data_IF_851989475826
#
_entry.id   IF_851989475826
#
_cell.length_a   1.000
_cell.length_b   1.000
_cell.length_c   1.000
_cell.angle_alpha   90.00
_cell.angle_beta   90.00
_cell.angle_gamma   90.00
#
_symmetry.space_group_name_H-M   'P 1'
#
loop_
_entity.id
_entity.type
_entity.pdbx_description
1 polymer ?
#
# COMPACT_ATOMS: atom_id res chain seq x y z
N UNK A 1 -7.12 14.31 -10.52
CA UNK A 1 -5.53 13.72 -10.66
C UNK A 1 -5.56 12.17 -10.75
N UNK A 2 -4.87 11.97 -11.65
CA UNK A 2 -5.05 10.07 -11.71
C UNK A 2 -3.61 9.71 -11.43
N UNK A 3 -4.21 7.86 -11.08
CA UNK A 3 -3.02 7.39 -10.13
C UNK A 3 -2.26 7.01 -10.69
N UNK A 4 -2.54 7.04 -12.02
CA UNK A 4 -1.91 6.46 -13.41
C UNK A 4 -0.33 7.55 -13.75
N UNK A 5 -0.68 8.99 -13.50
CA UNK A 5 0.15 10.06 -13.68
C UNK A 5 1.39 10.15 -12.34
N UNK A 6 0.73 10.09 -11.30
CA UNK A 6 0.78 10.49 -10.26
C UNK A 6 0.65 9.50 -8.92
N UNK A 7 2.15 8.88 -8.23
CA UNK A 7 1.62 8.05 -7.37
C UNK A 7 1.15 8.90 -5.34
N UNK A 8 1.21 8.64 -4.35
CA UNK A 8 0.77 9.34 -3.45
C UNK A 8 1.61 10.30 -3.19
N UNK A 9 3.25 9.66 -3.33
CA UNK A 9 4.22 10.43 -2.95
C UNK A 9 4.58 11.43 -4.06
N UNK A 10 4.36 11.21 -5.22
CA UNK A 10 4.40 12.34 -5.95
C UNK A 10 2.91 13.67 -6.23
N UNK A 11 1.80 13.31 -4.91
CA UNK A 11 0.64 14.16 -4.90
C UNK A 11 1.41 14.74 -3.86
N UNK A 12 1.49 14.55 -2.88
CA UNK A 12 2.54 14.75 -1.75
C UNK A 12 3.61 16.17 -1.96
N UNK A 13 4.03 15.48 -2.72
CA UNK A 13 5.20 16.52 -3.51
C UNK A 13 4.67 17.70 -4.03
N UNK A 14 3.98 17.71 -5.08
CA UNK A 14 2.79 18.98 -5.78
C UNK A 14 2.18 19.46 -4.69
N UNK A 15 1.41 19.07 -3.49
CA UNK A 15 0.67 19.73 -2.94
C UNK A 15 1.85 20.46 -1.80
N UNK A 16 3.06 20.19 -1.47
CA UNK A 16 4.12 21.18 -1.03
C UNK A 16 4.74 21.94 -1.99
N UNK A 17 4.42 21.69 -2.70
CA UNK A 17 5.19 22.96 -3.85
C UNK A 17 3.98 23.93 -4.05
N UNK A 18 2.56 23.47 -4.14
CA UNK A 18 1.69 24.52 -4.40
C UNK A 18 1.47 25.46 -2.73
N UNK A 19 2.08 25.00 -1.34
CA UNK A 19 1.59 25.50 -0.52
C UNK A 19 2.67 26.17 -0.67
N UNK A 20 3.93 25.46 -0.66
CA UNK A 20 5.06 26.91 -0.74
C UNK A 20 5.15 27.74 -1.71
N UNK A 21 4.47 27.76 -2.69
CA UNK A 21 4.06 29.01 -3.61
C UNK A 21 2.99 29.81 -3.05
N UNK A 22 1.86 29.38 -3.32
CA UNK A 22 0.72 30.15 -2.43
C UNK A 22 0.88 31.04 -1.59
N UNK A 23 1.36 30.27 0.11
CA UNK A 23 0.90 31.04 1.06
C UNK A 23 2.01 31.21 1.79
N UNK A 24 4.02 31.17 0.97
CA UNK A 24 4.46 31.75 1.39
C UNK A 24 5.75 32.43 0.12
N UNK A 25 4.88 33.02 -0.86
CA UNK A 25 5.40 33.20 -2.20
C UNK A 25 7.36 32.95 -2.20
N UNK A 26 7.24 31.37 -2.28
CA UNK A 26 8.56 30.59 -2.92
C UNK A 26 8.49 29.92 -4.17
N UNK A 27 8.99 30.51 -4.75
CA UNK A 27 9.21 30.12 -6.14
C UNK A 27 10.12 29.17 -5.93
N UNK A 28 9.78 27.38 -6.44
CA UNK A 28 10.25 26.87 -6.35
C UNK A 28 11.01 26.48 -7.66
N UNK A 29 12.43 27.41 -8.32
CA UNK A 29 12.60 27.68 -9.32
C UNK A 29 13.84 26.60 -9.62
N UNK A 30 13.94 25.05 -8.85
CA UNK A 30 14.59 23.33 -8.66
C UNK A 30 14.05 23.01 -10.04
N UNK A 31 14.30 23.13 -11.35
CA UNK A 31 14.28 22.21 -12.13
C UNK A 31 14.51 21.13 -11.75
N UNK A 32 13.99 20.09 -11.88
CA UNK A 32 14.48 18.47 -11.45
C UNK A 32 15.43 17.85 -12.63
N UNK A 33 16.37 18.06 -12.44
CA UNK A 33 17.57 17.61 -13.23
C UNK A 33 16.96 16.02 -13.58
N UNK A 34 16.27 15.28 -13.18
CA UNK A 34 15.59 14.16 -13.55
C UNK A 34 14.23 14.28 -14.09
N UNK A 35 13.90 13.41 -15.26
CA UNK A 35 12.34 13.59 -15.71
C UNK A 35 11.92 11.64 -15.39
N UNK A 36 10.95 11.96 -15.12
CA UNK A 36 10.46 10.75 -14.94
C UNK A 36 10.33 9.51 -16.17
N UNK A 37 10.36 10.37 -17.42
CA UNK A 37 10.90 10.03 -18.65
C UNK A 37 12.61 9.21 -18.55
N UNK A 38 13.57 9.82 -17.88
CA UNK A 38 15.06 9.08 -18.20
C UNK A 38 14.84 8.45 -16.24
N UNK A 39 14.18 7.96 -15.39
CA UNK A 39 13.89 7.23 -14.82
C UNK A 39 13.44 5.96 -15.54
N UNK A 40 12.70 6.15 -16.19
CA UNK A 40 12.01 4.66 -16.93
C UNK A 40 13.07 4.54 -17.90
N UNK A 41 14.03 4.93 -18.67
CA UNK A 41 14.81 4.53 -19.61
C UNK A 41 16.08 3.78 -18.64
N UNK A 42 16.59 4.31 -17.16
CA UNK A 42 17.32 3.56 -16.43
C UNK A 42 17.16 2.13 -15.88
N UNK A 43 15.78 2.38 -15.75
CA UNK A 43 14.78 1.34 -15.25
C UNK A 43 14.83 -0.09 -16.15
N UNK A 44 15.16 0.08 -17.23
CA UNK A 44 14.69 -0.76 -18.40
C UNK A 44 16.34 -1.39 -18.67
N UNK A 45 17.36 -0.55 -18.73
CA UNK A 45 18.88 -0.99 -18.56
C UNK A 45 18.89 -2.23 -16.96
N UNK A 46 18.17 -1.68 -15.79
CA UNK A 46 18.51 -2.32 -14.49
C UNK A 46 18.15 -4.15 -14.77
N UNK A 47 17.09 -4.11 -16.11
CA UNK A 47 16.34 -5.42 -16.09
C UNK A 47 17.11 -6.84 -16.61
N UNK A 48 18.47 -5.85 -17.03
CA UNK A 48 19.98 -6.77 -17.39
C UNK A 48 20.28 -7.46 -16.39
N UNK A 49 20.18 -6.28 -14.79
CA UNK A 49 21.36 -6.78 -14.16
C UNK A 49 20.85 -8.11 -13.13
N UNK A 50 21.97 -8.37 -12.17
CA UNK A 50 21.90 -9.71 -11.31
C UNK A 50 21.29 -9.82 -10.80
N UNK A 51 20.69 -8.23 -10.28
CA UNK A 51 19.65 -7.95 -9.07
C UNK A 51 18.31 -8.23 -9.50
N UNK A 52 17.99 -8.02 -10.78
CA UNK A 52 16.96 -8.08 -11.18
C UNK A 52 16.49 -9.36 -11.61
N UNK A 53 17.06 -10.44 -11.95
CA UNK A 53 17.31 -11.43 -12.64
C UNK A 53 16.79 -11.96 -10.97
N UNK A 54 17.52 -12.16 -9.83
CA UNK A 54 17.53 -13.03 -8.49
C UNK A 54 16.38 -12.31 -8.25
N UNK A 55 15.59 -11.11 -8.35
CA UNK A 55 14.37 -10.65 -7.58
C UNK A 55 13.58 -11.67 -8.80
N UNK A 56 13.19 -11.66 -10.02
CA UNK A 56 12.49 -12.18 -10.92
C UNK A 56 12.37 -13.24 -10.51
N UNK A 57 13.69 -14.51 -10.15
CA UNK A 57 13.83 -16.05 -9.94
C UNK A 57 12.99 -16.29 -8.98
N UNK A 58 13.10 -15.08 -7.65
CA UNK A 58 12.60 -15.34 -6.20
C UNK A 58 11.11 -15.40 -6.43
N UNK A 59 10.56 -14.07 -6.84
CA UNK A 59 8.88 -14.00 -7.14
C UNK A 59 8.76 -14.92 -7.83
N UNK A 60 9.20 -15.57 -9.28
CA UNK A 60 8.59 -16.64 -10.23
C UNK A 60 8.48 -18.11 -9.23
N UNK A 61 8.93 -18.13 -8.92
CA UNK A 61 9.34 -19.32 -7.50
C UNK A 61 8.48 -19.33 -6.29
N UNK A 62 8.19 -18.03 -5.87
CA UNK A 62 7.47 -18.01 -4.48
C UNK A 62 6.09 -17.53 -5.18
N UNK A 63 5.52 -17.22 -6.16
CA UNK A 63 4.05 -17.37 -6.58
C UNK A 63 3.42 -18.50 -6.94
N UNK A 64 4.37 -19.54 -7.29
CA UNK A 64 4.23 -20.60 -7.20
C UNK A 64 3.69 -21.78 -6.38
N UNK A 65 3.68 -21.24 -4.89
CA UNK A 65 3.65 -21.68 -3.69
C UNK A 65 2.22 -20.61 -2.84
N UNK A 66 2.17 -19.58 -3.73
CA UNK A 66 1.39 -18.76 -3.05
C UNK A 66 -0.33 -19.52 -2.15
N UNK A 67 -0.84 -19.35 -1.35
CA UNK A 67 -2.04 -19.57 -1.03
C UNK A 67 -2.75 -18.88 -1.99
N UNK A 68 -4.07 -19.28 -1.99
CA UNK A 68 -5.10 -18.83 -2.40
C UNK A 68 -5.43 -17.33 -1.56
N UNK A 69 -6.26 -16.93 -1.84
CA UNK A 69 -7.06 -14.99 -1.53
C UNK A 69 -6.98 -15.51 -0.40
N UNK A 70 -7.69 -14.84 0.56
CA UNK A 70 -8.95 -15.44 1.70
C UNK A 70 -9.97 -15.29 1.15
N UNK A 71 -10.91 -15.86 1.23
CA UNK A 71 -12.74 -15.81 0.78
C UNK A 71 -13.17 -15.40 1.71
N UNK A 72 -13.39 -14.16 1.51
CA UNK A 72 -14.56 -13.21 2.14
C UNK A 72 -15.57 -13.25 1.82
N UNK A 73 -16.90 -13.27 2.86
CA UNK A 73 -18.03 -13.49 2.16
C UNK A 73 -18.97 -12.01 1.56
N UNK A 74 -18.39 -12.21 0.65
CA UNK A 74 -19.31 -11.05 -0.16
C UNK A 74 -20.54 -11.13 -0.63
N UNK A 75 -21.35 -10.13 -0.97
CA UNK A 75 -22.76 -9.85 -1.73
C UNK A 75 -22.49 -10.19 -2.95
N UNK A 76 -23.11 -10.88 -3.84
CA UNK A 76 -23.10 -11.65 -5.28
C UNK A 76 -23.53 -10.07 -5.94
N UNK A 77 -22.26 -9.66 -7.04
CA UNK A 77 -22.17 -8.20 -7.48
C UNK A 77 -22.34 -8.83 -8.86
N UNK A 78 -23.28 -7.88 -9.70
CA UNK A 78 -23.48 -8.28 -11.42
C UNK A 78 -22.54 -7.08 -12.16
N UNK A 79 -22.45 -7.84 -13.33
CA UNK A 79 -21.05 -6.99 -13.92
C UNK A 79 -21.94 -5.57 -14.52
N UNK A 80 -23.17 -5.11 -14.11
CA UNK A 80 -24.22 -3.93 -14.49
C UNK A 80 -23.90 -3.14 -13.07
N UNK A 81 -23.58 -3.58 -12.03
CA UNK A 81 -22.98 -2.52 -10.72
C UNK A 81 -22.23 -1.87 -10.78
N UNK A 82 -22.79 -0.76 -10.35
CA UNK A 82 -21.39 0.55 -10.51
C UNK A 82 -20.64 0.51 -9.43
N UNK A 83 -19.30 0.37 -9.75
CA UNK A 83 -18.35 0.55 -8.55
C UNK A 83 -18.10 1.26 -7.62
N UNK A 84 -18.45 1.55 -6.44
CA UNK A 84 -18.56 2.51 -6.07
C UNK A 84 -17.17 2.12 -4.43
N UNK A 85 -17.07 3.58 -3.64
CA UNK A 85 -16.03 2.89 -2.67
C UNK A 85 -16.51 4.10 -1.76
N UNK A 86 -16.95 3.22 -0.70
CA UNK A 86 -16.80 4.06 0.70
C UNK A 86 -15.27 4.44 1.48
N UNK A 87 -14.86 5.63 1.73
CA UNK A 87 -14.38 5.28 2.63
C UNK A 87 -14.48 5.19 4.61
N UNK A 88 -13.69 4.12 4.69
CA UNK A 88 -13.32 4.52 6.18
C UNK A 88 -12.51 4.65 6.93
N UNK A 89 -12.12 5.57 7.94
CA UNK A 89 -11.32 6.04 8.60
C UNK A 89 -10.55 5.41 9.69
N UNK A 90 -10.01 5.29 10.92
CA UNK A 90 -9.49 4.93 12.16
C UNK A 90 -8.17 5.94 12.11
N UNK A 91 -8.02 6.92 13.32
CA UNK A 91 -6.31 6.66 13.88
C UNK A 91 -6.95 6.62 14.83
N UNK A 92 -5.65 5.97 15.14
CA UNK A 92 -5.04 5.95 16.81
C UNK A 92 -3.79 7.58 16.49
N UNK A 93 -4.38 7.67 17.90
CA UNK A 93 -3.71 9.58 18.81
C UNK A 93 -2.22 9.26 18.91
N UNK A 94 -1.61 10.24 19.08
CA UNK A 94 -0.29 9.97 19.08
C UNK A 94 0.48 9.31 20.35
N UNK A 95 -0.52 9.17 21.28
CA UNK A 95 0.52 8.51 22.46
C UNK A 95 0.95 7.36 22.34
N UNK A 96 -0.54 6.50 21.89
CA UNK A 96 -0.71 5.33 21.66
C UNK A 96 -0.08 4.85 20.39
N UNK A 97 0.23 5.54 19.18
CA UNK A 97 1.27 5.22 18.19
C UNK A 97 3.01 5.37 18.51
N UNK A 98 2.97 6.31 19.23
CA UNK A 98 4.44 6.07 19.82
C UNK A 98 4.78 5.36 20.66
N UNK A 99 3.90 4.18 21.53
CA UNK A 99 4.16 3.71 22.25
C UNK A 99 3.87 2.34 21.38
N UNK A 100 3.19 2.38 20.14
CA UNK A 100 2.96 0.96 19.42
C UNK A 100 4.75 1.07 18.79
N UNK A 101 4.81 1.77 18.22
CA UNK A 101 6.36 1.86 17.27
C UNK A 101 7.34 1.66 18.50
N UNK A 102 7.67 1.80 19.57
CA UNK A 102 8.27 1.27 20.94
C UNK A 102 8.46 0.28 20.50
N UNK A 103 7.02 -0.48 20.69
CA UNK A 103 7.04 -2.01 21.18
C UNK A 103 7.24 -2.76 19.94
N UNK A 104 7.10 -1.90 18.34
CA UNK A 104 7.81 -2.94 16.90
C UNK A 104 9.45 -2.86 17.71
N UNK A 105 9.77 -1.56 17.50
CA UNK A 105 11.07 -2.08 17.35
C UNK A 105 11.82 -2.66 18.71
N UNK A 106 11.24 -3.03 19.38
CA UNK A 106 12.00 -3.17 21.00
C UNK A 106 11.73 -5.11 20.23
N UNK A 107 11.14 -5.13 19.52
CA UNK A 107 10.98 -6.98 18.79
C UNK A 107 11.52 -6.69 17.24
N UNK A 108 12.09 -5.91 17.23
CA UNK A 108 12.92 -5.66 15.86
C UNK A 108 12.35 -5.34 14.82
N UNK A 109 10.91 -5.03 14.56
CA UNK A 109 9.91 -5.35 13.83
C UNK A 109 10.34 -3.59 13.24
N UNK A 110 9.90 -3.09 11.63
CA UNK A 110 9.41 -1.84 11.41
C UNK A 110 7.56 -1.88 11.84
N UNK A 111 7.52 -0.60 12.25
CA UNK A 111 5.69 -0.38 12.49
C UNK A 111 4.96 -0.75 11.56
N UNK A 112 5.64 -0.37 10.22
CA UNK A 112 4.66 -0.98 8.87
C UNK A 112 4.43 -2.82 8.16
N UNK A 113 5.61 -2.99 9.44
CA UNK A 113 5.52 -4.86 9.33
C UNK A 113 4.51 -5.16 10.27
N UNK A 114 4.66 -4.44 11.66
CA UNK A 114 3.56 -4.75 12.37
C UNK A 114 2.45 -4.54 12.15
N UNK A 115 1.97 -3.40 12.10
CA UNK A 115 0.26 -2.93 11.51
C UNK A 115 0.03 -4.19 10.48
N UNK A 116 1.28 -4.40 9.32
CA UNK A 116 0.65 -5.42 8.44
C UNK A 116 0.36 -6.83 9.10
N UNK A 117 1.08 -7.30 10.28
CA UNK A 117 0.76 -8.55 11.04
C UNK A 117 -0.73 -8.04 11.37
N UNK A 118 -0.67 -6.92 12.10
CA UNK A 118 -2.26 -7.27 13.01
C UNK A 118 -3.53 -7.31 11.81
N UNK A 119 -3.53 -6.46 10.57
CA UNK A 119 -4.50 -6.38 9.48
C UNK A 119 -4.55 -7.69 8.93
N UNK A 120 -3.69 -8.80 9.12
CA UNK A 120 -3.66 -9.76 8.29
C UNK A 120 -4.10 -10.85 9.34
N UNK A 121 -4.12 -10.60 10.80
CA UNK A 121 -4.51 -11.52 11.57
C UNK A 121 -6.40 -11.34 11.91
N UNK A 122 -6.56 -9.77 11.50
CA UNK A 122 -7.89 -9.54 11.90
C UNK A 122 -8.64 -9.95 10.70
N UNK A 123 -7.79 -9.28 9.20
CA UNK A 123 -8.46 -10.34 8.51
C UNK A 123 -9.01 -12.20 8.03
N UNK A 124 -7.91 -12.79 8.85
CA UNK A 124 -7.97 -14.15 9.20
C UNK A 124 -9.12 -14.52 9.62
N UNK A 125 -9.25 -13.63 11.02
CA UNK A 125 -10.18 -13.92 12.04
C UNK A 125 -11.43 -13.40 11.33
N UNK A 126 -11.88 -12.56 11.09
CA UNK A 126 -12.90 -11.97 10.06
C UNK A 126 -13.81 -12.92 9.18
N UNK A 127 -12.85 -13.89 8.21
CA UNK A 127 -12.91 -14.70 7.64
C UNK A 127 -13.96 -15.71 8.41
N UNK A 128 -13.11 -16.27 9.20
CA UNK A 128 -13.12 -17.60 10.27
C UNK A 128 -15.05 -17.05 10.90
N UNK A 129 -14.47 -15.90 11.48
CA UNK A 129 -15.94 -15.68 12.31
C UNK A 129 -17.31 -15.61 11.54
N UNK A 130 -17.61 -15.08 10.23
CA UNK A 130 -18.59 -15.17 9.53
C UNK A 130 -18.82 -16.38 8.99
N UNK A 131 -18.01 -17.21 8.69
CA UNK A 131 -18.55 -19.05 8.23
C UNK A 131 -19.12 -19.38 9.16
N UNK A 132 -18.54 -19.13 10.78
CA UNK A 132 -18.95 -19.84 11.73
C UNK A 132 -20.42 -19.66 11.85
N UNK A 133 -21.31 -18.27 11.50
CA UNK A 133 -22.64 -17.51 11.38
C UNK A 133 -23.21 -18.18 10.49
N UNK A 134 -22.81 -18.61 8.74
CA UNK A 134 -23.48 -19.39 8.36
C UNK A 134 -23.81 -20.65 8.10
N UNK A 135 -22.84 -21.53 9.36
CA UNK A 135 -23.77 -23.04 9.52
C UNK A 135 -23.88 -23.23 10.97
N UNK A 136 -24.46 -22.21 11.57
CA UNK A 136 -25.77 -22.28 12.93
C UNK A 136 -27.25 -21.88 12.16
N UNK A 137 -26.83 -22.40 10.76
CA UNK A 137 -28.83 -21.89 10.64
C UNK A 137 -29.04 -23.05 9.39
N UNK A 138 -28.56 -24.69 9.65
CA UNK A 138 -29.06 -25.70 9.73
C UNK A 138 -29.56 -26.87 10.58
#
# INVERSE_FOLDING_TARGET
MDFMICDWSSIWQLLLEFEMKYFKGIENDRQSKISFRNYIISEEKTKENSEYKKAKAYWSQKTRKLKTSPVIPLKTLKETDVCKFKRLSFTLDKDMWDKFKILAQNHALTPTASVLTVYSEVLKNGVQKRISYKFNFI
#
